data_IF_148779427804
#
_entry.id   IF_148779427804
#
_cell.length_a   1.000
_cell.length_b   1.000
_cell.length_c   1.000
_cell.angle_alpha   90.00
_cell.angle_beta   90.00
_cell.angle_gamma   90.00
#
_symmetry.space_group_name_H-M   'P 1'
#
loop_
_entity.id
_entity.type
_entity.pdbx_description
1 polymer ?
#
# COMPACT_ATOMS: atom_id res chain seq x y z
N UNK A 1 7.69 10.30 -5.18
CA UNK A 1 8.38 10.52 -6.23
C UNK A 1 8.11 8.96 -7.39
N UNK A 2 8.35 8.13 -6.10
CA UNK A 2 8.00 6.71 -6.94
C UNK A 2 6.45 6.10 -7.74
N UNK A 3 5.11 6.94 -6.75
CA UNK A 3 4.24 6.66 -6.83
C UNK A 3 3.98 7.30 -8.54
N UNK A 4 4.40 9.09 -8.16
CA UNK A 4 4.35 9.70 -8.94
C UNK A 4 4.61 9.25 -10.46
N UNK A 5 5.81 8.53 -11.03
CA UNK A 5 6.27 7.89 -11.70
C UNK A 5 5.52 7.00 -12.72
N UNK A 6 4.98 6.00 -11.90
CA UNK A 6 3.70 4.66 -11.94
C UNK A 6 2.39 5.00 -12.83
N UNK A 7 2.06 5.67 -12.04
CA UNK A 7 0.72 6.63 -12.48
C UNK A 7 0.40 7.66 -13.58
N UNK A 8 1.88 8.27 -13.60
CA UNK A 8 1.78 9.24 -14.69
C UNK A 8 1.99 9.25 -16.24
N UNK A 9 1.96 7.72 -16.85
CA UNK A 9 1.38 6.86 -17.53
C UNK A 9 -0.01 6.93 -17.86
N UNK A 10 -0.43 6.65 -17.30
CA UNK A 10 -2.13 6.68 -17.08
C UNK A 10 -3.03 8.21 -16.85
N UNK A 11 -2.09 9.15 -16.37
CA UNK A 11 -2.10 10.42 -16.59
C UNK A 11 -2.26 10.90 -17.92
N UNK A 12 -1.08 10.78 -18.34
CA UNK A 12 -0.55 10.73 -19.92
C UNK A 12 -1.50 10.53 -21.00
N UNK A 13 -2.23 9.69 -20.72
CA UNK A 13 -2.82 8.79 -21.81
C UNK A 13 -4.69 9.71 -21.63
N UNK A 14 -4.66 9.68 -19.98
CA UNK A 14 -6.20 10.83 -20.10
C UNK A 14 -5.93 11.96 -21.17
N UNK A 15 -4.70 12.81 -20.76
CA UNK A 15 -4.72 13.99 -21.06
C UNK A 15 -4.83 14.18 -22.67
N UNK A 16 -3.95 12.99 -23.37
CA UNK A 16 -3.49 13.27 -24.65
C UNK A 16 -4.48 12.45 -25.22
N UNK A 17 -5.15 11.37 -24.81
CA UNK A 17 -5.60 10.36 -25.80
C UNK A 17 -7.40 10.49 -25.68
N UNK A 18 -7.67 11.20 -24.05
CA UNK A 18 -9.14 11.36 -23.56
C UNK A 18 -9.41 10.22 -23.19
N UNK A 19 -8.80 8.98 -23.55
CA UNK A 19 -9.18 7.56 -22.98
C UNK A 19 -7.93 7.04 -22.37
N UNK A 20 -8.74 5.73 -21.57
CA UNK A 20 -7.97 5.15 -20.58
C UNK A 20 -7.92 3.79 -20.71
N UNK A 21 -6.46 3.25 -21.03
CA UNK A 21 -6.23 2.41 -20.99
C UNK A 21 -6.19 1.00 -20.00
N UNK A 22 -5.88 -0.31 -20.03
CA UNK A 22 -6.01 -1.44 -19.23
C UNK A 22 -4.46 -1.47 -18.85
N UNK A 23 -3.51 -0.82 -19.50
CA UNK A 23 -2.15 -1.45 -19.65
C UNK A 23 -1.42 -1.15 -18.50
N UNK A 24 -2.14 0.51 -17.56
CA UNK A 24 -1.60 0.89 -16.19
C UNK A 24 -1.79 -0.08 -14.94
N UNK A 25 -2.87 -1.29 -15.23
CA UNK A 25 -3.00 -2.16 -13.85
C UNK A 25 -1.65 -2.82 -12.97
N UNK A 26 -0.49 -2.98 -13.75
CA UNK A 26 0.39 -3.00 -13.16
C UNK A 26 1.25 -1.78 -12.22
N UNK A 27 0.98 -1.10 -12.76
CA UNK A 27 1.33 0.39 -12.36
C UNK A 27 0.53 1.00 -10.90
N UNK A 28 -0.91 0.61 -11.16
CA UNK A 28 -1.55 0.72 -10.15
C UNK A 28 -1.59 -0.37 -8.50
N UNK A 29 -1.11 -1.47 -8.88
CA UNK A 29 -1.10 -2.54 -7.98
C UNK A 29 0.07 -2.01 -7.17
N UNK A 30 1.31 -1.39 -7.93
CA UNK A 30 2.95 -1.41 -7.41
C UNK A 30 2.26 0.40 -6.45
N UNK A 31 1.89 1.14 -7.12
CA UNK A 31 1.46 2.37 -6.79
C UNK A 31 0.83 2.04 -5.02
N UNK A 32 -0.27 1.07 -5.12
CA UNK A 32 -1.11 0.57 -3.95
C UNK A 32 -0.42 -0.22 -2.97
N UNK A 33 0.89 -0.72 -3.17
CA UNK A 33 1.74 -1.39 -2.31
C UNK A 33 2.32 -0.69 -1.91
N UNK A 34 3.02 0.76 -2.42
CA UNK A 34 4.13 1.61 -1.92
C UNK A 34 3.28 2.34 -1.14
N UNK A 35 2.21 2.55 -1.69
CA UNK A 35 1.09 3.73 -0.57
C UNK A 35 0.33 2.91 0.52
N UNK A 36 0.24 1.47 0.89
CA UNK A 36 -0.09 0.89 2.09
C UNK A 36 1.17 0.65 2.51
N UNK A 37 2.79 0.44 1.95
CA UNK A 37 3.90 -0.05 3.49
C UNK A 37 4.12 1.30 3.83
N UNK A 38 3.96 2.71 3.44
CA UNK A 38 3.95 3.94 3.73
C UNK A 38 3.25 4.15 4.85
N UNK A 39 1.78 3.58 4.95
CA UNK A 39 1.19 3.62 6.19
C UNK A 39 1.44 2.89 6.63
N UNK A 40 1.02 1.57 6.75
CA UNK A 40 1.21 0.49 7.62
C UNK A 40 2.56 -0.04 8.49
N UNK A 41 3.68 0.38 7.42
CA UNK A 41 5.83 -0.06 7.64
C UNK A 41 6.05 0.90 8.34
N UNK A 42 6.13 1.95 7.28
CA UNK A 42 6.98 3.52 7.73
C UNK A 42 6.01 4.67 8.81
N UNK A 43 4.94 4.22 9.16
CA UNK A 43 3.98 4.91 10.30
C UNK A 43 3.87 6.05 9.12
N UNK A 44 3.74 6.49 8.12
CA UNK A 44 3.81 7.99 7.94
C UNK A 44 2.62 8.70 7.18
N UNK A 45 1.75 7.70 8.23
CA UNK A 45 0.47 8.34 8.02
C UNK A 45 0.03 9.63 9.25
N UNK A 46 -0.10 10.65 9.49
CA UNK A 46 -0.94 11.92 10.21
C UNK A 46 -1.88 11.45 11.05
N UNK A 47 -2.84 10.65 11.13
CA UNK A 47 -3.85 9.98 11.43
C UNK A 47 -3.60 8.83 11.91
N UNK A 48 -2.87 8.13 11.79
CA UNK A 48 -2.60 6.78 12.47
C UNK A 48 -1.17 6.90 13.20
N UNK A 49 -0.72 7.93 12.85
CA UNK A 49 0.87 8.38 13.60
C UNK A 49 1.73 7.03 13.62
N UNK A 50 3.05 7.56 13.69
CA UNK A 50 4.20 6.43 14.01
C UNK A 50 4.21 5.05 14.37
N UNK A 51 3.18 4.36 13.85
CA UNK A 51 2.90 3.06 14.15
C UNK A 51 3.03 1.87 13.22
N UNK A 52 3.96 0.55 13.80
CA UNK A 52 3.95 -0.19 12.24
C UNK A 52 3.07 -1.14 12.96
N UNK A 53 1.84 -1.14 11.76
CA UNK A 53 1.14 -2.19 11.43
C UNK A 53 1.28 -3.66 10.71
N UNK A 54 2.28 -3.58 10.44
CA UNK A 54 2.38 -4.52 9.85
C UNK A 54 2.50 -5.91 10.41
N UNK A 55 1.91 -7.19 9.88
CA UNK A 55 2.15 -8.74 10.16
C UNK A 55 3.90 -8.41 9.56
N UNK A 56 4.56 -8.46 9.99
CA UNK A 56 6.21 -8.39 9.86
C UNK A 56 6.30 -9.90 10.23
N UNK A 57 5.62 -10.83 9.52
CA UNK A 57 5.97 -12.92 9.55
C UNK A 57 7.52 -12.69 8.37
N UNK A 58 7.86 -11.26 7.91
CA UNK A 58 8.97 -11.34 7.32
C UNK A 58 10.46 -11.11 8.02
N UNK A 59 10.48 -11.00 9.43
CA UNK A 59 11.75 -10.55 10.06
C UNK A 59 12.95 -11.67 10.51
N UNK A 60 12.03 -13.12 10.92
CA UNK A 60 12.42 -14.09 12.26
C UNK A 60 12.20 -15.56 11.73
N UNK A 61 13.05 -15.95 10.32
CA UNK A 61 12.35 -17.36 9.81
C UNK A 61 13.57 -18.20 11.29
N UNK A 62 13.43 -18.21 12.41
CA UNK A 62 13.79 -19.24 13.93
C UNK A 62 13.11 -20.06 14.17
N UNK A 63 12.39 -19.91 14.56
CA UNK A 63 10.86 -20.85 14.95
C UNK A 63 9.80 -21.45 14.36
N UNK A 64 9.83 -22.29 14.11
CA UNK A 64 8.57 -22.86 13.39
C UNK A 64 7.37 -22.71 14.25
N UNK A 65 6.03 -21.93 14.33
CA UNK A 65 4.83 -22.07 14.46
C UNK A 65 3.84 -20.82 13.86
N UNK A 66 2.95 -21.93 12.53
CA UNK A 66 1.70 -20.84 12.55
C UNK A 66 2.02 -19.49 11.98
N UNK A 67 2.21 -19.39 10.45
CA UNK A 67 2.21 -18.64 9.18
C UNK A 67 0.45 -18.33 8.84
N UNK A 68 0.02 -17.64 10.03
CA UNK A 68 -1.03 -16.74 9.85
C UNK A 68 -1.23 -15.88 11.14
N UNK A 69 -0.29 -14.76 11.07
CA UNK A 69 -0.61 -13.64 11.66
C UNK A 69 -1.87 -12.65 11.21
N UNK A 70 -3.13 -12.78 12.13
CA UNK A 70 -3.85 -12.53 11.97
C UNK A 70 -3.42 -10.50 11.95
N UNK A 71 -3.90 -9.27 11.07
CA UNK A 71 -3.54 -8.22 11.29
C UNK A 71 -3.43 -7.66 12.79
N UNK A 72 -2.44 -7.53 13.08
CA UNK A 72 -2.15 -6.98 14.68
C UNK A 72 -3.09 -5.50 14.88
N UNK A 73 -4.05 -5.17 14.23
CA UNK A 73 -5.00 -4.54 14.36
C UNK A 73 -6.58 -4.19 14.33
N UNK A 74 -7.79 -3.55 14.62
CA UNK A 74 -8.84 -4.29 14.63
C UNK A 74 -9.54 -3.81 13.36
N UNK A 75 -10.66 -3.85 13.27
CA UNK A 75 -10.94 -3.41 11.88
C UNK A 75 -11.63 -1.96 11.21
N UNK A 76 -11.76 -1.53 12.69
CA UNK A 76 -11.54 0.46 12.87
C UNK A 76 -10.07 0.69 12.23
N UNK A 77 -9.09 0.25 12.57
CA UNK A 77 -8.05 0.45 11.75
C UNK A 77 -7.86 0.00 10.34
N UNK A 78 -8.28 -0.88 10.21
CA UNK A 78 -8.02 -1.78 8.88
C UNK A 78 -8.47 -0.42 7.96
N UNK A 79 -10.28 0.30 8.27
CA UNK A 79 -10.68 0.83 7.72
C UNK A 79 -9.76 2.60 7.38
N UNK A 80 -9.63 2.30 8.25
CA UNK A 80 -8.33 3.96 8.22
C UNK A 80 -7.17 3.77 7.54
N UNK A 81 -6.85 2.77 7.65
CA UNK A 81 -5.50 2.38 6.22
C UNK A 81 -6.03 2.60 4.96
N UNK A 82 -7.20 1.77 5.10
CA UNK A 82 -7.47 1.69 3.71
C UNK A 82 -8.44 3.70 2.92
N UNK A 83 -8.28 4.31 4.04
CA UNK A 83 -8.74 5.30 3.88
C UNK A 83 -7.75 6.58 3.63
N UNK A 84 -6.14 5.76 3.96
CA UNK A 84 -4.96 6.63 3.69
C UNK A 84 -4.55 6.67 2.70
N UNK A 85 -4.86 4.96 1.83
CA UNK A 85 -4.21 4.40 0.25
C UNK A 85 -5.09 5.09 -0.66
#
# INVERSE_FOLDING_TARGET
>A
DKICGLLGGRVSEDINFGEVSTGASNDFERATQIARSMVTEYGMSKKLGPLQFSSSSGGQVFLGKDMQGEPNYSGQIAYEIDKEV
#
